data_IF_394526687700
#
_entry.id   IF_394526687700
#
_cell.length_a   1.000
_cell.length_b   1.000
_cell.length_c   1.000
_cell.angle_alpha   90.00
_cell.angle_beta   90.00
_cell.angle_gamma   90.00
#
_symmetry.space_group_name_H-M   'P 1'
#
loop_
_entity.id
_entity.type
_entity.pdbx_description
1 polymer ?
#
# COMPACT_ATOMS: atom_id res chain seq x y z
N UNK A 1 9.16 0.09 12.65
CA UNK A 1 10.29 -0.21 11.89
C UNK A 1 11.25 0.85 11.04
N UNK A 2 12.01 1.18 10.92
CA UNK A 2 12.51 1.88 9.76
C UNK A 2 12.39 1.83 8.08
N UNK A 3 11.73 3.01 7.51
CA UNK A 3 11.84 2.91 6.29
C UNK A 3 12.75 3.98 5.55
N UNK A 4 12.88 3.69 4.01
CA UNK A 4 13.96 4.78 3.62
C UNK A 4 13.26 5.99 3.69
N UNK A 5 12.20 6.91 3.06
CA UNK A 5 12.05 8.44 3.68
C UNK A 5 11.26 8.60 4.91
N UNK A 6 11.47 9.44 5.65
CA UNK A 6 11.53 10.37 6.49
C UNK A 6 9.77 10.39 7.01
N UNK A 7 8.82 10.84 5.54
CA UNK A 7 8.06 11.74 5.31
C UNK A 7 7.17 10.36 5.32
N UNK A 8 7.48 8.95 4.95
CA UNK A 8 6.97 7.79 5.13
C UNK A 8 6.31 7.58 6.66
N UNK A 9 4.49 7.34 6.58
CA UNK A 9 4.08 7.28 7.84
C UNK A 9 3.55 5.85 7.94
N UNK A 10 3.29 5.06 8.77
CA UNK A 10 2.43 3.78 9.62
C UNK A 10 1.43 4.59 10.29
N UNK A 11 -0.04 4.34 9.72
CA UNK A 11 -1.12 4.63 10.80
C UNK A 11 -1.66 2.92 10.76
N UNK A 12 -2.04 2.89 12.07
CA UNK A 12 -3.18 2.22 12.65
C UNK A 12 -3.95 2.74 13.69
N UNK A 13 -5.62 2.67 12.99
CA UNK A 13 -6.62 2.87 13.27
C UNK A 13 -7.01 2.44 14.61
N UNK A 14 -6.59 0.87 15.47
CA UNK A 14 -7.09 1.09 16.40
C UNK A 14 -6.52 1.24 17.65
N UNK A 15 -4.66 1.87 17.51
CA UNK A 15 -3.81 2.09 18.42
C UNK A 15 -3.07 1.12 19.08
N UNK A 16 -3.41 -0.31 18.60
CA UNK A 16 -2.27 -1.13 19.45
C UNK A 16 -0.85 -0.75 18.88
N UNK A 17 -0.01 -1.60 19.53
CA UNK A 17 1.65 -1.19 18.74
C UNK A 17 1.81 -2.06 17.47
N UNK A 18 2.59 -1.38 17.14
CA UNK A 18 2.81 -1.78 15.45
C UNK A 18 3.52 -3.03 15.30
N UNK A 19 4.29 -4.02 16.00
CA UNK A 19 4.44 -5.08 16.03
C UNK A 19 2.83 -6.22 16.16
N UNK A 20 2.00 -6.01 17.15
CA UNK A 20 1.08 -6.59 17.45
C UNK A 20 -0.25 -6.43 15.92
N UNK A 21 -0.13 -4.81 15.18
CA UNK A 21 -0.75 -4.68 14.11
C UNK A 21 -0.37 -4.99 12.96
N UNK A 22 1.17 -5.60 12.75
CA UNK A 22 1.67 -6.12 11.61
C UNK A 22 1.65 -7.72 11.78
N UNK A 23 1.69 -7.97 12.82
CA UNK A 23 1.68 -9.83 13.25
C UNK A 23 0.61 -10.32 12.95
N UNK A 24 -0.87 -9.44 12.76
CA UNK A 24 -2.28 -10.00 12.42
C UNK A 24 -2.34 -9.80 10.85
N UNK A 25 -1.79 -9.47 10.54
CA UNK A 25 -2.33 -9.27 9.04
C UNK A 25 -2.42 -10.45 7.93
N UNK A 26 -3.38 -10.31 7.32
CA UNK A 26 -3.36 -11.80 6.71
C UNK A 26 -3.73 -12.00 5.11
N UNK A 27 -4.13 -10.35 5.14
CA UNK A 27 -4.49 -9.85 3.82
C UNK A 27 -3.33 -8.60 3.88
N UNK A 28 -2.75 -8.37 2.65
CA UNK A 28 -2.13 -7.41 2.39
C UNK A 28 -1.90 -6.82 0.60
N UNK A 29 -2.65 -5.11 0.65
CA UNK A 29 -2.46 -5.23 -0.80
C UNK A 29 -1.99 -3.51 -0.61
N UNK A 30 -1.45 -3.63 -2.13
CA UNK A 30 0.01 -2.79 -2.78
C UNK A 30 -0.68 -1.70 -3.84
N UNK A 31 -1.08 -0.63 -3.51
CA UNK A 31 -1.37 0.12 -4.62
C UNK A 31 -0.42 1.11 -4.72
N UNK A 32 -0.74 1.89 -5.74
CA UNK A 32 0.21 3.08 -6.36
C UNK A 32 0.03 4.04 -5.75
N UNK A 33 -1.22 4.93 -6.06
CA UNK A 33 -2.47 5.98 -5.31
C UNK A 33 -3.22 5.51 -4.04
N UNK A 34 -3.29 6.65 -3.60
CA UNK A 34 -4.78 6.32 -2.77
C UNK A 34 -5.80 5.97 -3.26
N UNK A 35 -7.31 5.54 -2.63
CA UNK A 35 -7.62 4.80 -3.71
C UNK A 35 -7.86 3.58 -4.06
N UNK A 36 -6.70 3.12 -4.60
CA UNK A 36 -6.61 1.84 -5.61
C UNK A 36 -6.94 0.86 -4.46
N UNK A 37 -6.47 0.97 -2.91
CA UNK A 37 -7.10 -0.42 -2.26
C UNK A 37 -8.53 -0.59 -2.61
N UNK A 38 -9.19 0.23 -2.22
CA UNK A 38 -10.69 0.42 -2.16
C UNK A 38 -10.97 -0.29 -3.22
N UNK A 39 -10.55 -0.40 -4.45
CA UNK A 39 -11.43 -0.08 -5.97
C UNK A 39 -10.93 -1.57 -5.81
N UNK A 40 -8.98 -1.77 -5.83
CA UNK A 40 -9.14 -3.31 -6.62
C UNK A 40 -8.32 -4.18 -5.72
N UNK A 41 -8.75 -4.09 -4.65
CA UNK A 41 -8.18 -4.79 -3.41
C UNK A 41 -9.72 -5.37 -2.57
N UNK A 42 -11.07 -4.97 -2.87
CA UNK A 42 -12.13 -4.69 -2.15
C UNK A 42 -12.56 -5.76 -2.09
N UNK A 43 -12.17 -7.33 -2.24
CA UNK A 43 -11.90 -8.58 -2.31
C UNK A 43 -12.10 -8.84 -0.50
N UNK A 44 -10.20 -8.84 -0.52
CA UNK A 44 -9.35 -8.49 0.76
C UNK A 44 -9.74 -8.06 1.90
N UNK A 45 -10.30 -6.61 1.20
CA UNK A 45 -10.73 -5.87 2.30
C UNK A 45 -12.23 -6.69 2.84
N UNK A 46 -13.17 -7.20 2.38
CA UNK A 46 -14.90 -8.12 2.93
C UNK A 46 -14.48 -9.24 3.61
N UNK A 47 -13.18 -9.74 3.02
CA UNK A 47 -12.51 -11.11 3.60
C UNK A 47 -12.06 -10.92 5.38
N UNK A 48 -11.67 -10.17 5.35
CA UNK A 48 -11.20 -9.25 6.57
C UNK A 48 -12.18 -8.41 7.41
N UNK A 49 -12.87 -7.30 6.89
CA UNK A 49 -13.78 -6.57 7.85
C UNK A 49 -14.94 -7.48 8.76
N UNK A 50 -15.10 -6.71 9.63
CA UNK A 50 -15.79 -7.02 10.88
C UNK A 50 -15.50 -9.11 10.81
N UNK A 51 -13.81 -9.04 10.76
CA UNK A 51 -13.58 -10.51 11.08
C UNK A 51 -12.39 -10.43 12.72
N UNK A 52 -12.61 -11.24 13.43
CA UNK A 52 -12.16 -11.77 14.56
C UNK A 52 -10.31 -11.66 14.06
N UNK A 53 -10.55 -12.87 13.07
CA UNK A 53 -9.10 -13.59 13.01
C UNK A 53 -8.42 -13.51 11.47
N UNK A 54 -9.23 -12.09 10.63
CA UNK A 54 -8.51 -11.88 9.80
C UNK A 54 -8.67 -10.21 9.29
N UNK A 55 -7.28 -10.09 9.31
CA UNK A 55 -6.63 -8.45 8.85
C UNK A 55 -6.60 -7.96 7.74
N UNK A 56 -6.78 -7.24 6.95
CA UNK A 56 -6.43 -6.24 6.15
C UNK A 56 -5.38 -5.30 6.23
N UNK A 57 -4.02 -5.15 5.86
CA UNK A 57 -3.19 -4.13 5.80
C UNK A 57 -2.81 -3.48 3.88
N UNK A 58 -3.19 -1.90 4.46
CA UNK A 58 -3.02 -1.46 3.23
C UNK A 58 -1.72 -0.49 2.96
N UNK A 59 -0.78 -0.98 1.83
CA UNK A 59 0.18 0.00 1.55
C UNK A 59 -0.28 1.14 0.03
N UNK A 60 0.37 2.01 -0.07
CA UNK A 60 0.14 3.63 -0.84
C UNK A 60 1.53 3.11 -0.79
N UNK A 61 1.82 3.36 -2.01
CA UNK A 61 3.38 3.46 -2.38
C UNK A 61 3.62 4.66 -2.56
N UNK A 62 2.93 5.72 -3.25
CA UNK A 62 3.32 7.01 -3.88
C UNK A 62 2.36 8.37 -3.33
N UNK A 63 3.45 9.61 -3.12
CA UNK A 63 2.46 10.30 -2.30
C UNK A 63 1.15 10.97 -3.00
N UNK A 64 0.88 10.87 -4.05
CA UNK A 64 -0.56 11.40 -4.87
C UNK A 64 -0.42 12.95 -5.41
N UNK A 65 0.68 13.60 -5.75
CA UNK A 65 0.89 14.74 -5.74
C UNK A 65 0.60 15.10 -6.95
N UNK A 66 0.45 14.34 -7.97
CA UNK A 66 0.03 14.13 -9.17
C UNK A 66 -1.42 13.95 -9.37
N UNK A 67 -2.29 14.01 -8.51
CA UNK A 67 -3.66 13.87 -8.46
C UNK A 67 -4.29 14.76 -9.41
N UNK A 68 -5.67 14.14 -10.49
CA UNK A 68 -6.47 14.91 -10.99
C UNK A 68 -6.87 15.95 -9.99
N UNK A 69 -7.19 17.21 -10.60
CA UNK A 69 -7.10 18.68 -10.03
C UNK A 69 -8.82 18.96 -10.58
N UNK A 70 -9.94 18.56 -10.19
CA UNK A 70 -11.28 19.37 -10.61
C UNK A 70 -12.06 19.90 -9.50
N UNK A 71 -13.31 20.68 -10.15
CA UNK A 71 -13.91 21.34 -8.61
C UNK A 71 -13.58 21.80 -7.82
N UNK A 72 -14.07 21.05 -6.49
CA UNK A 72 -13.10 21.51 -5.25
C UNK A 72 -11.92 21.58 -4.95
N UNK A 73 -11.01 20.95 -5.72
CA UNK A 73 -9.46 20.80 -5.82
C UNK A 73 -8.74 21.73 -6.65
N UNK A 74 -9.52 22.32 -7.97
CA UNK A 74 -8.77 23.30 -8.86
C UNK A 74 -7.43 23.84 -8.64
N UNK A 75 -7.87 24.96 -7.37
CA UNK A 75 -6.39 25.63 -6.66
C UNK A 75 -5.47 24.93 -6.32
N UNK A 76 -5.80 23.57 -5.95
CA UNK A 76 -4.91 23.13 -4.88
C UNK A 76 -3.55 22.25 -5.37
N UNK A 77 -2.47 22.48 -4.87
CA UNK A 77 -0.63 22.80 -4.84
C UNK A 77 -0.42 21.17 -4.97
N UNK A 78 0.62 20.55 -5.22
CA UNK A 78 0.76 19.07 -4.80
C UNK A 78 0.74 18.66 -3.46
N UNK A 79 1.16 19.59 -2.82
CA UNK A 79 1.55 19.45 -1.42
C UNK A 79 -0.15 19.56 -0.70
N UNK A 80 -0.44 20.72 -0.94
CA UNK A 80 -2.27 20.29 -0.82
C UNK A 80 -3.09 19.04 -0.77
N UNK A 81 -3.27 18.73 -2.45
CA UNK A 81 -3.27 17.43 -2.37
C UNK A 81 -2.81 15.98 -1.51
N UNK A 82 -1.19 16.21 -1.44
CA UNK A 82 -0.25 15.07 -1.38
C UNK A 82 -1.39 14.63 0.33
N UNK A 83 -1.47 15.82 1.01
CA UNK A 83 -2.25 16.20 2.63
C UNK A 83 -3.80 16.36 2.88
N UNK A 84 -4.58 16.19 1.14
CA UNK A 84 -6.02 15.35 1.52
C UNK A 84 -5.73 13.77 1.34
N UNK A 85 -4.88 13.36 0.03
CA UNK A 85 -5.04 11.98 -0.23
C UNK A 85 -4.44 11.38 0.98
N UNK A 86 -3.53 11.79 1.67
CA UNK A 86 -3.30 10.86 3.12
C UNK A 86 -4.49 11.22 4.10
N UNK A 87 -5.04 12.32 4.48
CA UNK A 87 -6.35 12.24 4.93
C UNK A 87 -7.38 11.00 4.50
N UNK A 88 -7.62 10.99 3.40
CA UNK A 88 -8.78 10.33 2.70
C UNK A 88 -8.46 8.74 3.11
N UNK A 89 -7.43 8.17 2.70
CA UNK A 89 -6.80 6.59 2.98
C UNK A 89 -6.88 6.60 4.17
N UNK A 90 -6.28 7.63 5.07
CA UNK A 90 -6.34 6.89 6.73
C UNK A 90 -8.33 6.64 6.72
N UNK A 91 -8.74 7.58 6.26
CA UNK A 91 -10.26 7.70 6.74
C UNK A 91 -10.19 6.00 6.21
N UNK A 92 -10.40 5.56 5.13
CA UNK A 92 -10.77 4.45 4.46
C UNK A 92 -10.07 3.50 5.34
N UNK A 93 -8.62 3.90 5.73
CA UNK A 93 -8.08 2.59 6.49
C UNK A 93 -9.31 2.18 7.85
N UNK A 94 -9.95 3.35 8.44
CA UNK A 94 -10.80 3.15 9.64
C UNK A 94 -11.91 2.25 9.19
N UNK A 95 -12.79 3.12 8.12
CA UNK A 95 -13.86 2.37 7.74
C UNK A 95 -13.55 1.11 7.87
N UNK A 96 -12.67 0.30 6.34
CA UNK A 96 -12.59 -0.81 6.63
C UNK A 96 -11.83 -1.80 7.53
N UNK A 97 -11.16 -0.95 8.62
CA UNK A 97 -11.01 -1.74 9.78
C UNK A 97 -10.05 -2.57 10.17
N UNK A 98 -8.99 -1.90 9.13
CA UNK A 98 -7.60 -2.14 8.66
C UNK A 98 -6.93 -2.62 9.93
N UNK A 99 -6.13 -3.45 10.13
CA UNK A 99 -4.82 -3.48 10.83
C UNK A 99 -3.88 -2.92 10.91
N UNK A 100 -3.51 -1.91 9.74
CA UNK A 100 -2.46 -1.31 9.46
C UNK A 100 -2.40 -0.50 8.01
N UNK A 101 -2.41 0.76 7.79
CA UNK A 101 -2.36 1.32 6.89
C UNK A 101 -0.86 2.37 6.67
N UNK A 102 0.23 1.75 5.10
CA UNK A 102 1.36 1.91 4.79
C UNK A 102 1.06 3.54 4.02
N UNK A 103 1.95 4.58 3.97
CA UNK A 103 1.80 5.30 3.23
C UNK A 103 3.28 6.18 2.70
N UNK A 104 3.37 5.15 1.90
CA UNK A 104 4.94 5.33 1.45
C UNK A 104 6.00 6.63 0.96
N UNK A 105 4.83 7.79 0.82
CA UNK A 105 5.48 9.00 0.36
C UNK A 105 6.50 9.09 -1.21
N UNK A 106 6.37 8.08 -1.74
CA UNK A 106 7.75 8.05 -3.13
C UNK A 106 7.20 8.81 -4.11
N UNK A 107 7.22 9.58 -4.72
CA UNK A 107 7.13 10.23 -6.01
C UNK A 107 7.10 9.17 -7.49
N UNK A 108 5.91 9.28 -7.91
CA UNK A 108 5.80 8.16 -9.07
C UNK A 108 6.72 7.81 -9.91
N UNK A 109 7.84 9.00 -10.24
CA UNK A 109 9.48 8.49 -10.63
C UNK A 109 10.09 7.90 -10.41
N UNK A 110 9.79 7.61 -8.77
CA UNK A 110 11.08 5.92 -7.86
C UNK A 110 10.35 5.01 -8.31
N UNK A 111 9.12 4.70 -8.55
CA UNK A 111 8.91 3.20 -8.51
C UNK A 111 8.71 3.20 -10.28
N UNK A 112 9.05 4.31 -10.75
CA UNK A 112 9.48 4.24 -12.72
C UNK A 112 10.93 3.70 -13.07
N UNK A 113 12.04 4.24 -11.88
CA UNK A 113 13.31 4.20 -12.07
C UNK A 113 13.72 2.57 -11.44
N UNK A 114 14.42 1.94 -12.13
CA UNK A 114 15.04 0.64 -12.13
C UNK A 114 16.27 1.02 -11.39
N UNK A 115 16.93 1.75 -11.46
CA UNK A 115 18.00 1.84 -10.33
C UNK A 115 17.96 2.66 -9.23
N UNK A 116 16.80 2.51 -8.28
CA UNK A 116 15.97 2.91 -7.11
C UNK A 116 15.20 1.84 -6.28
N UNK A 117 16.65 1.64 -5.69
CA UNK A 117 16.00 -0.11 -5.02
C UNK A 117 15.25 0.00 -3.82
N UNK A 118 15.10 1.78 -3.54
CA UNK A 118 14.59 2.08 -1.76
C UNK A 118 13.03 1.41 -1.90
N UNK A 119 12.39 1.80 -2.94
CA UNK A 119 10.51 1.32 -3.20
C UNK A 119 10.70 -0.85 -2.41
N UNK A 120 11.74 -1.09 -3.53
CA UNK A 120 11.86 -2.47 -3.34
C UNK A 120 12.35 -3.00 -1.48
N UNK A 121 13.08 -2.41 -0.75
CA UNK A 121 13.42 -2.13 0.50
C UNK A 121 12.34 -2.02 1.48
N UNK A 122 11.57 -1.14 0.81
CA UNK A 122 10.62 -0.63 2.11
C UNK A 122 9.65 -2.09 1.94
N UNK A 123 9.28 -2.39 0.44
CA UNK A 123 7.91 -3.35 0.34
C UNK A 123 8.57 -4.66 1.10
N UNK A 124 9.87 -5.21 0.97
CA UNK A 124 10.64 -6.33 1.57
C UNK A 124 10.28 -6.36 3.20
N UNK A 125 10.43 -4.90 3.61
CA UNK A 125 10.51 -5.00 5.15
C UNK A 125 8.70 -5.38 5.38
N UNK A 126 8.02 -4.48 4.93
CA UNK A 126 6.90 -4.71 5.25
C UNK A 126 6.52 -6.25 5.25
N UNK A 127 6.95 -6.65 3.78
CA UNK A 127 6.39 -8.03 3.55
C UNK A 127 6.93 -9.24 4.55
N UNK A 128 8.03 -8.36 5.25
CA UNK A 128 8.58 -9.83 6.35
C UNK A 128 8.34 -9.22 7.72
N UNK A 129 7.44 -7.95 7.69
CA UNK A 129 6.97 -7.46 8.97
C UNK A 129 5.46 -8.29 9.29
N UNK A 130 5.02 -8.28 8.27
CA UNK A 130 3.05 -8.68 8.27
C UNK A 130 2.91 -10.10 7.79
N UNK A 131 4.10 -10.75 7.08
CA UNK A 131 3.87 -12.29 6.66
C UNK A 131 2.28 -12.26 6.23
N UNK A 132 2.13 -11.95 5.31
CA UNK A 132 0.51 -11.68 5.09
C UNK A 132 0.51 -13.33 3.71
N UNK A 133 -0.79 -14.07 3.68
CA UNK A 133 -1.21 -15.21 3.49
C UNK A 133 -1.13 -15.00 1.57
N UNK A 134 -1.41 -14.21 1.70
CA UNK A 134 -2.75 -13.27 -0.12
C UNK A 134 -1.97 -11.87 0.10
N UNK A 135 -1.61 -11.05 -1.32
CA UNK A 135 -1.28 -10.16 -1.51
C UNK A 135 -2.28 -9.59 -2.59
N UNK A 136 -2.45 -8.42 -3.23
CA UNK A 136 -3.21 -7.84 -3.54
C UNK A 136 -2.49 -6.72 -4.55
N UNK A 137 -1.89 -6.60 -5.55
CA UNK A 137 -1.29 -5.15 -6.02
C UNK A 137 -1.96 -5.23 -7.85
N UNK A 138 -2.26 -4.19 -8.47
CA UNK A 138 -2.29 -3.79 -10.15
C UNK A 138 -1.68 -5.08 -10.75
N UNK A 139 -2.79 -5.13 -11.85
CA UNK A 139 -2.56 -5.75 -13.12
C UNK A 139 -1.20 -5.17 -13.74
N UNK A 140 -0.42 -6.50 -14.37
CA UNK A 140 0.67 -6.35 -15.12
C UNK A 140 0.19 -5.56 -17.09
N UNK A 141 -1.29 -5.77 -17.05
CA UNK A 141 -1.51 -5.38 -17.99
C UNK A 141 -2.14 -3.66 -17.86
N UNK A 142 -2.26 -3.12 -16.81
CA UNK A 142 -2.49 -1.71 -16.80
C UNK A 142 -1.79 -0.82 -17.65
N UNK A 143 -2.86 -0.06 -17.70
CA UNK A 143 -2.41 1.15 -18.80
C UNK A 143 -1.34 2.35 -18.15
N UNK A 144 -1.27 2.40 -16.92
CA UNK A 144 -1.26 3.46 -15.84
C UNK A 144 0.54 3.39 -15.87
N UNK A 145 1.46 3.66 -16.41
CA UNK A 145 2.84 3.29 -16.16
C UNK A 145 3.36 3.35 -14.28
N UNK A 146 2.82 4.14 -13.69
CA UNK A 146 3.12 3.56 -12.10
C UNK A 146 2.40 2.71 -11.49
N UNK A 147 1.19 2.58 -12.33
CA UNK A 147 0.44 0.76 -11.55
C UNK A 147 1.44 -0.21 -11.84
N UNK A 148 2.20 -0.55 -13.02
CA UNK A 148 2.74 -1.32 -13.96
C UNK A 148 4.13 -1.04 -12.72
N UNK A 149 4.44 -0.25 -12.48
CA UNK A 149 5.94 0.21 -11.66
C UNK A 149 5.73 -0.50 -10.62
N UNK A 150 5.01 0.07 -9.71
CA UNK A 150 4.78 -0.62 -8.45
C UNK A 150 4.49 -1.99 -8.21
N UNK A 151 3.27 -2.89 -9.50
CA UNK A 151 3.71 -4.65 -9.15
C UNK A 151 4.89 -5.11 -9.71
N UNK A 152 5.72 -4.37 -10.19
CA UNK A 152 7.33 -4.60 -10.82
C UNK A 152 7.88 -4.92 -9.24
N UNK A 153 7.64 -3.66 -8.77
CA UNK A 153 8.64 -3.55 -7.35
C UNK A 153 8.21 -4.24 -6.46
N UNK A 154 6.63 -4.78 -6.24
CA UNK A 154 6.32 -5.89 -5.22
C UNK A 154 6.81 -7.08 -6.00
N UNK A 155 6.57 -7.72 -7.24
CA UNK A 155 6.90 -8.48 -7.07
C UNK A 155 8.92 -9.12 -7.23
N UNK A 156 8.80 -8.16 -7.30
CA UNK A 156 11.27 -7.93 -6.80
C UNK A 156 10.91 -8.34 -5.21
N UNK A 157 10.42 -7.37 -4.79
CA UNK A 157 10.40 -7.09 -3.26
C UNK A 157 10.08 -8.66 -2.53
N UNK A 158 9.07 -9.26 -2.95
CA UNK A 158 8.55 -10.64 -2.68
C UNK A 158 10.00 -11.68 -3.37
N UNK A 159 10.18 -11.85 -4.40
CA UNK A 159 10.97 -12.82 -4.94
C UNK A 159 12.47 -12.61 -4.29
N UNK A 160 12.76 -11.52 -3.62
CA UNK A 160 13.92 -11.14 -2.63
C UNK A 160 14.03 -12.01 -1.37
N UNK A 161 12.94 -12.46 -0.85
CA UNK A 161 12.31 -13.06 0.49
C UNK A 161 12.57 -14.85 0.79
N UNK A 162 13.33 -15.08 1.55
CA UNK A 162 13.05 -16.28 1.34
C UNK A 162 11.58 -17.09 1.16
N UNK A 163 11.60 -18.55 0.60
CA UNK A 163 10.28 -19.12 0.04
C UNK A 163 9.92 -19.29 0.92
N UNK A 164 9.64 -19.27 2.21
CA UNK A 164 8.94 -19.42 3.61
C UNK A 164 8.05 -18.43 4.01
N UNK A 165 8.98 -17.50 3.27
CA UNK A 165 8.13 -16.07 4.12
C UNK A 165 7.81 -15.10 2.62
N UNK A 166 7.31 -15.84 1.70
CA UNK A 166 6.76 -15.41 0.59
C UNK A 166 5.12 -15.72 0.81
N UNK A 167 3.91 -14.54 0.66
CA UNK A 167 2.76 -14.89 0.42
C UNK A 167 2.43 -16.02 -0.38
N UNK A 168 1.78 -16.95 -0.22
CA UNK A 168 0.96 -17.91 -0.65
C UNK A 168 0.20 -17.70 -1.59
N UNK A 169 -0.92 -16.15 -2.00
CA UNK A 169 -1.17 -16.05 -3.29
C UNK A 169 -0.77 -14.61 -3.83
N UNK A 170 -0.46 -14.28 -4.58
CA UNK A 170 -0.66 -12.51 -5.72
C UNK A 170 -1.60 -12.45 -6.22
N UNK A 171 -2.58 -11.76 -6.39
CA UNK A 171 -3.82 -11.14 -7.49
C UNK A 171 -3.40 -10.01 -7.55
N UNK A 172 -3.61 -9.91 -9.39
CA UNK A 172 -3.59 -8.95 -10.01
C UNK A 172 -5.42 -8.75 -10.66
N UNK A 173 -6.21 -7.96 -9.82
CA UNK A 173 -7.47 -8.41 -10.44
C UNK A 173 -7.79 -7.23 -11.99
N UNK A 174 -8.94 -8.01 -12.51
CA UNK A 174 -9.29 -7.08 -13.84
C UNK A 174 -10.20 -6.11 -13.47
#
# INVERSE_FOLDING_TARGET
MKLHLESAELFIPDNVTEAAALARTTHLAVGAHQDDLEIMAYDGILACFQRPDQWFTGVVVTNGGGSPRTDVYADYTDEDMMAVRRVEQKKAAVIGEYAAQFLLDYPSSAVKNPADSRPVEDLAAILRATRPQVVYTHNLADKHDTHVGVTLRLIEAIRSLPLEARPTALYGPE
#
